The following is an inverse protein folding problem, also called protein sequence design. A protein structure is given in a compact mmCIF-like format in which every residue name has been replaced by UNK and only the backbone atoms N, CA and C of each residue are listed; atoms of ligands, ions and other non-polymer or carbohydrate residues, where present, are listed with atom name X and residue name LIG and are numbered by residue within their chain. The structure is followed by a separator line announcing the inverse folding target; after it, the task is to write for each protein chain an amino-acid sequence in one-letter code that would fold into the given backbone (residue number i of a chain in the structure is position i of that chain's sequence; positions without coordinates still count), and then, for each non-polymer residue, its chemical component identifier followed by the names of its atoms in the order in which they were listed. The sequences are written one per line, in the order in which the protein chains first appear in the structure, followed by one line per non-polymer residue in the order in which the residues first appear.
data_IF_681060599350
#
_entry.id   IF_681060599350
#
_cell.length_a   1.000
_cell.length_b   1.000
_cell.length_c   1.000
_cell.angle_alpha   90.00
_cell.angle_beta   90.00
_cell.angle_gamma   90.00
#
_symmetry.space_group_name_H-M   'P 1'
#
loop_
_entity.id
_entity.type
_entity.pdbx_description
1 polymer ?
#
# COMPACT_ATOMS: atom_id res chain seq x y z
N UNK A 1 -19.02 5.23 27.92
CA UNK A 1 -18.62 4.42 27.49
C UNK A 1 -16.74 4.74 27.27
N UNK A 2 -16.04 3.83 27.77
CA UNK A 2 -14.91 4.61 27.23
C UNK A 2 -14.43 4.11 26.09
N UNK A 3 -13.92 5.08 24.96
CA UNK A 3 -13.45 4.55 24.06
C UNK A 3 -12.49 3.46 23.80
N UNK A 4 -12.04 3.15 24.97
CA UNK A 4 -10.61 2.01 25.42
C UNK A 4 -11.43 0.67 25.43
N UNK A 5 -13.00 0.75 25.57
CA UNK A 5 -13.93 -0.22 26.11
C UNK A 5 -14.43 -0.91 24.64
N UNK A 6 -14.23 -0.31 23.48
CA UNK A 6 -15.06 -0.76 22.42
C UNK A 6 -14.16 -2.03 21.90
N UNK A 7 -15.33 -2.56 21.60
CA UNK A 7 -14.11 -4.35 20.75
C UNK A 7 -13.74 -3.66 19.32
N UNK A 8 -13.02 -4.00 18.45
CA UNK A 8 -12.57 -3.59 17.25
C UNK A 8 -13.30 -4.21 16.59
N UNK A 9 -14.11 -3.66 15.58
CA UNK A 9 -15.19 -4.34 14.53
C UNK A 9 -14.11 -5.08 13.89
N UNK A 10 -14.70 -6.64 13.71
CA UNK A 10 -13.56 -7.57 12.85
C UNK A 10 -13.31 -7.24 11.69
N UNK A 11 -12.08 -7.72 11.24
CA UNK A 11 -11.35 -7.04 10.13
C UNK A 11 -12.21 -7.90 8.91
N UNK A 12 -12.38 -7.31 7.80
CA UNK A 12 -13.03 -7.99 6.64
C UNK A 12 -11.87 -8.31 5.94
N UNK A 13 -10.90 -9.31 5.42
CA UNK A 13 -9.68 -9.73 4.54
C UNK A 13 -10.46 -9.59 3.56
N UNK A 14 -11.28 -9.37 2.85
CA UNK A 14 -11.75 -9.53 1.36
C UNK A 14 -12.30 -7.95 1.51
N UNK A 15 -12.21 -6.83 2.03
CA UNK A 15 -12.09 -5.18 1.53
C UNK A 15 -10.60 -4.91 2.08
N UNK A 16 -9.68 -6.02 2.29
CA UNK A 16 -7.88 -5.27 2.33
C UNK A 16 -8.01 -4.54 1.01
N UNK A 17 -6.71 -3.73 1.05
CA UNK A 17 -5.60 -3.00 0.40
C UNK A 17 -4.85 -2.50 1.44
N UNK A 18 -3.34 -3.34 0.82
CA UNK A 18 -2.53 -3.50 2.50
C UNK A 18 -1.61 -2.30 2.01
N UNK A 19 -1.05 -1.52 2.95
CA UNK A 19 0.11 -0.74 2.53
C UNK A 19 1.37 -1.48 3.70
N UNK A 20 2.17 -1.84 2.94
CA UNK A 20 3.16 -2.46 3.38
C UNK A 20 4.27 -2.05 3.76
N UNK A 21 4.72 -1.74 5.00
CA UNK A 21 5.93 -1.06 5.50
C UNK A 21 7.32 -1.89 6.30
N UNK A 22 7.99 -1.60 6.38
CA UNK A 22 9.38 -2.54 6.99
C UNK A 22 9.03 -2.41 8.87
N UNK A 23 9.38 -3.59 9.02
CA UNK A 23 9.29 -3.54 10.58
C UNK A 23 10.78 -3.39 11.64
N UNK A 24 11.25 -2.02 10.88
CA UNK A 24 12.25 -1.51 11.47
C UNK A 24 12.23 -0.16 12.32
N UNK A 25 12.87 0.39 13.00
CA UNK A 25 12.73 1.93 13.88
C UNK A 25 12.65 2.80 12.62
N UNK A 26 13.40 2.93 11.74
CA UNK A 26 13.15 3.70 10.89
C UNK A 26 11.97 4.05 9.63
N UNK A 27 11.15 2.94 9.08
CA UNK A 27 10.29 2.38 8.55
C UNK A 27 9.10 3.40 9.73
N UNK A 28 8.91 2.61 11.00
CA UNK A 28 7.80 2.77 11.83
C UNK A 28 7.98 4.59 12.43
N UNK A 29 9.35 5.55 11.99
CA UNK A 29 9.15 6.82 12.59
C UNK A 29 8.95 7.64 11.27
N UNK A 30 8.98 7.10 9.73
CA UNK A 30 9.28 8.08 9.04
C UNK A 30 8.14 7.27 7.48
N UNK A 31 8.25 6.18 7.35
CA UNK A 31 7.06 5.22 6.84
C UNK A 31 5.77 5.25 6.90
N UNK A 32 5.69 4.58 7.87
CA UNK A 32 4.51 4.54 8.86
C UNK A 32 3.32 5.46 9.18
N UNK A 33 4.24 6.68 9.57
CA UNK A 33 3.18 8.23 9.06
C UNK A 33 3.02 8.36 7.99
N UNK A 34 3.43 8.14 6.86
CA UNK A 34 3.81 8.59 5.21
C UNK A 34 2.49 7.37 4.75
N UNK A 35 2.58 6.06 5.12
CA UNK A 35 1.65 4.83 5.21
C UNK A 35 0.25 4.96 5.40
N UNK A 36 -0.17 5.55 6.42
CA UNK A 36 -1.16 5.81 7.06
C UNK A 36 -2.09 7.24 6.52
N UNK A 37 -1.05 8.34 6.33
CA UNK A 37 -1.46 9.30 5.17
C UNK A 37 -1.80 8.74 3.84
N UNK A 38 -0.78 8.08 3.11
CA UNK A 38 -1.59 6.90 1.97
C UNK A 38 -3.09 6.54 2.23
N UNK A 39 -3.33 5.58 3.08
CA UNK A 39 -4.12 4.69 3.52
C UNK A 39 -5.66 5.94 3.31
N UNK A 40 -5.73 6.81 4.30
CA UNK A 40 -6.50 8.23 4.20
C UNK A 40 -6.86 8.51 3.06
N UNK A 41 -5.63 8.89 2.02
CA UNK A 41 -6.19 9.22 0.74
C UNK A 41 -6.87 8.29 -0.32
N UNK A 42 -6.21 7.32 -0.06
CA UNK A 42 -7.26 5.94 -0.72
C UNK A 42 -8.58 5.79 -0.65
N UNK A 43 -8.67 6.08 0.50
CA UNK A 43 -9.74 5.38 1.67
C UNK A 43 -11.39 6.45 1.27
N UNK A 44 -10.56 8.06 0.80
CA UNK A 44 -11.07 8.76 0.19
C UNK A 44 -11.84 8.78 -1.55
N UNK A 45 -10.57 7.82 -2.21
CA UNK A 45 -10.96 7.39 -3.81
C UNK A 45 -12.21 5.73 -3.40
N UNK A 46 -13.06 5.55 -2.37
CA UNK A 46 -14.12 4.79 -2.27
C UNK A 46 -15.10 5.94 -3.11
N UNK A 47 -15.69 5.25 -4.09
CA UNK A 47 -16.82 6.33 -4.64
C UNK A 47 -18.11 5.03 -4.56
N UNK A 48 -18.30 4.42 -3.65
CA UNK A 48 -19.42 3.50 -3.16
C UNK A 48 -20.13 3.88 -1.73
N UNK A 49 -21.51 4.32 -2.06
CA UNK A 49 -21.72 4.20 -0.48
C UNK A 49 -22.25 2.99 -0.19
N UNK A 50 -22.21 1.94 -0.97
CA UNK A 50 -22.77 0.66 -0.20
C UNK A 50 -21.36 0.36 0.82
N UNK A 51 -21.57 -0.11 1.83
CA UNK A 51 -20.51 -0.68 2.69
C UNK A 51 -19.95 -2.33 2.61
N UNK A 52 -20.74 -2.57 1.59
CA UNK A 52 -20.45 -4.16 1.16
C UNK A 52 -18.75 -3.95 0.27
N UNK A 53 -18.97 -3.02 -0.86
CA UNK A 53 -17.87 -2.63 -1.65
C UNK A 53 -16.79 -1.80 -1.37
N UNK A 54 -17.27 -0.97 -0.18
CA UNK A 54 -15.73 -0.50 0.26
C UNK A 54 -14.45 -1.04 0.55
N UNK A 55 -13.56 -0.48 0.02
CA UNK A 55 -12.05 -0.90 0.10
C UNK A 55 -11.75 -0.14 1.67
N UNK A 56 -10.68 -1.26 1.99
CA UNK A 56 -10.24 -0.48 3.61
C UNK A 56 -8.54 -1.04 3.50
N UNK A 57 -8.17 0.55 2.65
CA UNK A 57 -7.15 0.33 3.57
C UNK A 57 -6.13 0.68 4.56
N UNK A 58 -5.80 -0.51 4.60
CA UNK A 58 -4.86 -0.58 6.15
C UNK A 58 -3.15 -0.81 6.18
N UNK A 59 -2.63 -0.05 6.87
CA UNK A 59 -0.56 -0.85 7.20
C UNK A 59 -0.50 -1.90 7.99
N UNK A 60 0.63 -2.25 7.19
CA UNK A 60 0.69 -3.34 8.11
C UNK A 60 2.38 -3.87 7.77
N UNK A 61 3.20 -4.50 8.48
CA UNK A 61 4.28 -4.79 8.43
C UNK A 61 4.63 -5.55 7.72
N UNK A 62 5.61 -5.50 6.62
CA UNK A 62 6.44 -7.21 5.92
C UNK A 62 6.25 -8.03 6.46
N UNK A 63 6.77 -8.54 7.72
CA UNK A 63 6.87 -9.98 8.73
C UNK A 63 5.43 -10.07 8.63
N UNK A 64 4.27 -9.59 8.92
CA UNK A 64 2.73 -9.84 8.93
C UNK A 64 2.76 -10.21 7.25
N UNK A 65 2.50 -9.49 6.66
CA UNK A 65 2.91 -9.55 5.36
C UNK A 65 3.27 -10.42 4.53
N UNK A 66 4.55 -11.23 4.71
CA UNK A 66 5.47 -12.50 4.55
C UNK A 66 4.47 -13.74 4.78
N UNK A 67 4.16 -13.64 5.94
CA UNK A 67 3.79 -14.50 6.96
C UNK A 67 2.26 -15.33 6.65
N UNK A 68 1.51 -14.65 5.78
CA UNK A 68 0.16 -14.38 5.59
C UNK A 68 -0.29 -14.79 4.36
N UNK A 69 -0.68 -15.63 3.71
CA UNK A 69 -0.88 -16.08 2.07
C UNK A 69 -2.65 -15.14 2.60
N UNK A 70 -2.90 -15.09 3.15
CA UNK A 70 -4.57 -14.68 3.43
C UNK A 70 -4.13 -12.90 2.30
N UNK A 71 -3.11 -12.39 3.36
CA UNK A 71 -2.82 -10.99 3.14
C UNK A 71 -2.19 -10.75 1.49
N UNK A 72 -0.99 -11.92 1.07
CA UNK A 72 -0.79 -11.96 0.13
C UNK A 72 -1.17 -12.01 -1.53
N UNK A 73 -2.88 -12.20 -1.11
CA UNK A 73 -3.52 -12.33 -2.10
C UNK A 73 -4.38 -10.82 -1.96
N UNK A 74 -4.30 -9.78 -1.31
CA UNK A 74 -4.68 -8.43 -1.47
C UNK A 74 -4.21 -7.64 -2.17
N UNK A 75 -5.00 -6.78 -2.65
CA UNK A 75 -4.14 -5.32 -3.66
C UNK A 75 -3.13 -4.99 -2.37
N UNK A 76 -2.33 -4.81 -3.01
CA UNK A 76 -1.12 -3.95 -2.20
C UNK A 76 -0.18 -3.07 -2.76
N UNK A 77 0.42 -2.23 -1.41
CA UNK A 77 1.58 -1.36 -2.32
C UNK A 77 2.61 -0.99 -0.85
N UNK A 78 3.40 -1.53 -1.38
CA UNK A 78 4.80 -1.44 -0.68
C UNK A 78 5.49 -0.07 -0.93
N UNK A 79 5.65 0.62 0.82
CA UNK A 79 5.73 1.42 1.19
C UNK A 79 7.67 0.73 2.02
N UNK A 80 8.47 2.24 0.99
CA UNK A 80 10.09 1.80 2.11
C UNK A 80 10.70 1.48 0.62
N UNK A 81 12.53 2.05 1.09
CA UNK A 81 13.10 1.40 0.07
C UNK A 81 13.94 -0.10 0.52
N UNK A 82 14.22 -0.80 -0.54
CA UNK A 82 14.49 -2.55 -0.19
C UNK A 82 15.05 -2.29 0.98
N UNK A 83 16.12 -1.68 1.58
CA UNK A 83 17.12 -1.80 2.52
C UNK A 83 16.24 -2.03 3.61
N UNK A 84 15.05 -1.05 4.07
CA UNK A 84 14.06 -0.73 5.04
C UNK A 84 12.92 -1.97 4.60
N UNK A 85 12.26 -2.52 4.02
CA UNK A 85 10.88 -3.44 3.57
C UNK A 85 11.39 -3.92 2.98
N UNK A 86 11.51 -5.32 3.00
CA UNK A 86 11.44 -6.89 2.62
C UNK A 86 10.77 -6.92 1.39
N UNK A 87 9.42 -6.62 1.18
CA UNK A 87 8.49 -7.08 0.10
C UNK A 87 8.75 -5.70 -0.99
N UNK A 88 9.74 -4.32 -0.74
CA UNK A 88 10.23 -3.30 -1.71
C UNK A 88 11.33 -4.44 -2.37
N UNK A 89 12.32 -5.03 -1.23
CA UNK A 89 13.18 -5.65 -1.97
C UNK A 89 12.49 -6.89 -2.42
N UNK A 90 11.76 -8.00 -2.18
CA UNK A 90 11.54 -8.66 -3.19
C UNK A 90 10.76 -8.43 -4.70
N UNK A 91 10.36 -6.89 -4.28
CA UNK A 91 9.54 -6.82 -5.79
C UNK A 91 10.62 -6.12 -6.47
N UNK A 92 11.97 -5.46 -6.39
CA UNK A 92 12.77 -4.91 -6.81
C UNK A 92 12.65 -4.97 -8.60
N UNK A 93 13.23 -6.35 -8.50
CA UNK A 93 13.34 -6.68 -9.73
C UNK A 93 12.05 -7.31 -10.82
N UNK A 94 11.00 -7.33 -9.91
CA UNK A 94 9.69 -7.99 -10.90
C UNK A 94 8.99 -7.18 -11.13
N UNK A 95 8.72 -5.89 -10.77
CA UNK A 95 8.00 -4.66 -11.19
C UNK A 95 8.50 -3.90 -12.02
N UNK A 96 7.47 -3.54 -13.03
CA UNK A 96 8.29 -3.12 -13.86
C UNK A 96 8.15 -1.37 -13.53
N UNK A 97 9.19 -0.53 -13.95
CA UNK A 97 8.75 0.92 -13.21
C UNK A 97 8.25 1.54 -13.74
N UNK A 98 7.12 2.33 -13.34
CA UNK A 98 6.55 3.22 -14.13
C UNK A 98 6.18 4.47 -14.11
N UNK A 99 7.35 5.07 -12.97
CA UNK A 99 7.25 6.68 -12.89
C UNK A 99 9.09 6.46 -11.98
N UNK A 100 9.98 6.74 -12.61
CA UNK A 100 11.34 7.13 -11.83
C UNK A 100 12.00 8.34 -11.79
N UNK A 101 12.58 8.75 -10.88
CA UNK A 101 13.61 10.11 -11.00
C UNK A 101 15.13 9.09 -10.76
N UNK A 102 15.73 9.50 -11.60
CA UNK A 102 16.97 8.46 -11.74
C UNK A 102 17.99 8.78 -10.00
N UNK A 103 18.29 7.97 -10.02
CA UNK A 103 19.38 7.78 -8.34
C UNK A 103 18.32 8.88 -6.80
N UNK A 104 16.64 8.75 -6.81
CA UNK A 104 16.15 9.72 -6.14
C UNK A 104 15.18 8.56 -5.73
N UNK A 105 13.86 8.52 -6.95
CA UNK A 105 12.89 7.56 -6.46
C UNK A 105 12.33 7.01 -7.52
N UNK A 106 11.64 5.46 -7.49
CA UNK A 106 10.75 5.05 -7.89
C UNK A 106 9.69 4.55 -7.82
N UNK A 107 8.57 4.32 -8.38
CA UNK A 107 7.17 3.96 -8.27
C UNK A 107 7.32 2.37 -8.94
N UNK A 108 7.07 1.56 -8.90
CA UNK A 108 6.82 0.18 -9.77
C UNK A 108 5.72 -0.42 -9.51
N UNK A 109 4.88 -0.63 -11.06
CA UNK A 109 3.36 -1.70 -10.75
C UNK A 109 3.53 -1.56 -12.20
N UNK A 110 2.80 -2.67 -12.69
CA UNK A 110 2.05 -3.16 -14.12
C UNK A 110 1.00 -1.94 -14.42
N UNK A 111 1.45 -1.05 -15.06
CA UNK A 111 0.36 -0.41 -15.74
C UNK A 111 -1.01 -1.04 -16.55
N UNK A 112 -0.87 -2.42 -16.90
CA UNK A 112 -1.84 -2.51 -17.60
C UNK A 112 -3.03 -3.28 -15.94
N UNK A 113 -2.14 -3.28 -14.77
CA UNK A 113 -2.77 -3.79 -13.82
C UNK A 113 -2.94 -5.06 -14.10
N UNK A 114 -2.53 -6.64 -14.51
CA UNK A 114 -2.52 -7.95 -14.31
C UNK A 114 -2.94 -7.76 -12.77
N UNK A 115 -1.99 -7.61 -12.14
CA UNK A 115 -1.57 -7.53 -10.34
C UNK A 115 -1.70 -6.25 -9.72
N UNK A 116 -2.17 -5.86 -9.24
CA UNK A 116 -2.77 -4.78 -8.32
C UNK A 116 -1.53 -4.72 -7.56
N UNK A 117 -0.65 -4.63 -7.86
CA UNK A 117 1.03 -4.32 -6.51
C UNK A 117 1.67 -3.63 -7.07
N UNK A 118 2.10 -2.63 -6.52
CA UNK A 118 3.04 -1.45 -6.60
C UNK A 118 4.03 -1.30 -5.46
N UNK A 119 5.06 -0.34 -5.47
CA UNK A 119 6.31 -0.22 -5.20
C UNK A 119 6.43 1.28 -4.81
N UNK A 120 6.75 2.10 -3.46
CA UNK A 120 6.71 3.59 -3.96
C UNK A 120 7.74 3.79 -3.02
N UNK A 121 9.36 3.75 -3.35
CA UNK A 121 10.63 4.49 -2.36
C UNK A 121 11.35 5.20 -3.01
N UNK A 122 12.18 5.97 -1.72
CA UNK A 122 13.44 6.94 -2.98
C UNK A 122 14.41 6.76 -1.54
N UNK A 123 15.46 7.46 -1.70
CA UNK A 123 16.66 7.26 -1.05
C UNK A 123 16.77 7.89 -0.14
N UNK A 124 15.20 8.72 0.10
CA UNK A 124 15.39 9.55 1.92
C UNK A 124 13.78 9.53 1.76
N UNK A 125 13.46 9.80 3.30
CA UNK A 125 11.86 9.67 3.47
C UNK A 125 11.67 10.90 2.67
N UNK A 126 12.02 11.79 2.52
CA UNK A 126 11.06 12.76 1.61
C UNK A 126 11.52 12.58 -0.22
N UNK A 127 11.91 11.79 -0.48
CA UNK A 127 12.17 10.74 -1.75
C UNK A 127 10.64 10.10 -1.86
N UNK A 128 10.71 8.99 -0.81
CA UNK A 128 9.66 7.86 -0.59
C UNK A 128 8.46 9.13 -0.88
N UNK A 129 8.72 10.05 0.12
CA UNK A 129 7.31 11.11 0.09
C UNK A 129 6.59 11.11 -1.32
N UNK A 130 7.52 11.74 -2.29
CA UNK A 130 7.24 12.17 -3.46
C UNK A 130 7.21 10.81 -4.46
N UNK A 131 7.65 10.07 -4.01
CA UNK A 131 6.95 8.66 -4.54
C UNK A 131 6.08 8.48 -4.85
N UNK A 132 5.15 8.42 -3.86
CA UNK A 132 3.81 8.32 -3.43
C UNK A 132 2.95 9.53 -3.54
N UNK A 133 3.28 11.09 -3.69
CA UNK A 133 2.79 11.25 -4.16
C UNK A 133 2.31 11.40 -5.56
N UNK A 134 3.64 11.05 -6.39
CA UNK A 134 3.06 10.50 -7.90
C UNK A 134 2.67 9.19 -7.64
N UNK A 135 2.38 8.73 -7.24
CA UNK A 135 1.34 7.52 -7.28
C UNK A 135 -0.17 7.62 -6.98
N UNK A 136 -0.35 8.56 -6.21
CA UNK A 136 -1.55 9.29 -5.54
C UNK A 136 -1.89 10.41 -7.15
N UNK A 137 -1.03 10.74 -7.72
CA UNK A 137 -1.49 11.78 -8.81
C UNK A 137 -1.92 11.17 -10.23
N UNK A 138 -1.22 10.18 -10.43
CA UNK A 138 -0.52 9.53 -11.47
C UNK A 138 -1.67 7.51 -11.79
N UNK A 139 -1.59 6.82 -10.49
CA UNK A 139 -2.01 5.84 -10.58
C UNK A 139 -3.08 5.05 -9.44
N UNK A 140 -3.23 5.90 -8.46
CA UNK A 140 -4.01 5.45 -7.81
C UNK A 140 -5.54 5.60 -7.78
N UNK A 141 -6.35 5.78 -8.61
CA UNK A 141 -7.61 5.63 -9.56
C UNK A 141 -7.67 4.77 -10.18
N UNK A 142 -6.25 4.02 -10.87
CA UNK A 142 -6.23 2.86 -11.68
C UNK A 142 -6.56 1.83 -10.33
N UNK A 143 -5.37 2.02 -9.62
CA UNK A 143 -5.11 0.83 -8.50
C UNK A 143 -6.66 0.39 -8.43
N UNK A 144 -7.23 1.52 -7.28
CA UNK A 144 -8.43 1.34 -6.33
C UNK A 144 -9.92 0.43 -7.37
N UNK A 145 -9.66 1.22 -8.65
CA UNK A 145 -10.78 0.68 -9.88
C UNK A 145 -10.57 -1.20 -9.74
N UNK A 146 -8.64 -1.25 -10.14
CA UNK A 146 -8.53 -2.69 -10.02
C UNK A 146 -8.94 -3.23 -8.91
N UNK A 147 -8.11 -3.01 -7.66
CA UNK A 147 -8.91 -3.50 -6.17
C UNK A 147 -10.21 -4.10 -5.95
N UNK A 148 -11.09 -3.30 -6.95
CA UNK A 148 -12.36 -3.32 -6.59
C UNK A 148 -12.52 -4.15 -7.63
N UNK A 149 -12.07 -4.30 -8.60
CA UNK A 149 -13.00 -5.59 -9.52
C UNK A 149 -11.98 -6.90 -9.49
N UNK A 150 -11.49 -6.82 -9.15
CA UNK A 150 -10.03 -8.10 -8.89
C UNK A 150 -10.38 -8.90 -7.79
N UNK A 151 -10.89 -8.44 -6.93
CA UNK A 151 -11.48 -9.28 -5.93
C UNK A 151 -12.96 -9.67 -5.75
N UNK A 152 -13.13 -11.13 -6.45
CA UNK A 152 -13.47 -12.13 -7.25
C UNK A 152 -14.44 -12.37 -5.84
N UNK A 153 -16.16 -11.97 -6.42
CA UNK A 153 -16.99 -12.55 -5.26
C UNK A 153 -17.00 -14.59 -5.21
#
# INVERSE_FOLDING_TARGET
MDPLDRRPDPIDPDALVLIVVGAHLAAERWDRPLATHLAGCLAGLNTTDDPADQLCPMVCTDLWYLNDDTLRRRPTISLGAPDVNALTAYWADKLPSAYTVEGVLTVQLDVEWNEPAVACWGISPSATARAVQAFLDRYAKGFMHRARTGMGR
#
